data_IF_445999930423
#
_entry.id   IF_445999930423
#
_cell.length_a   1.000
_cell.length_b   1.000
_cell.length_c   1.000
_cell.angle_alpha   90.00
_cell.angle_beta   90.00
_cell.angle_gamma   90.00
#
_symmetry.space_group_name_H-M   'P 1'
#
loop_
_entity.id
_entity.type
_entity.pdbx_description
1 polymer ?
#
# COMPACT_ATOMS: atom_id res chain seq x y z
N UNK A 1 -22.29 23.30 49.91
CA UNK A 1 -20.84 23.67 49.27
C UNK A 1 -21.41 25.11 48.89
N UNK A 2 -19.88 25.81 48.77
CA UNK A 2 -19.68 27.25 48.32
C UNK A 2 -19.85 27.18 46.95
N UNK A 3 -19.80 27.99 46.06
CA UNK A 3 -20.42 28.38 44.75
C UNK A 3 -18.70 28.27 44.10
N UNK A 4 -17.73 29.04 44.58
CA UNK A 4 -16.08 28.58 44.47
C UNK A 4 -15.70 27.27 44.60
N UNK A 5 -16.80 25.89 45.38
CA UNK A 5 -15.97 24.77 45.68
C UNK A 5 -16.39 24.31 43.69
N UNK A 6 -17.58 24.99 44.07
CA UNK A 6 -17.70 23.91 42.12
C UNK A 6 -17.12 24.52 41.14
N UNK A 7 -17.24 25.79 41.17
CA UNK A 7 -16.08 26.48 39.98
C UNK A 7 -14.76 25.64 40.32
N UNK A 8 -13.67 25.48 41.53
CA UNK A 8 -12.75 24.37 41.67
C UNK A 8 -12.72 23.17 40.70
N UNK A 9 -13.62 22.62 41.17
CA UNK A 9 -14.16 21.47 40.88
C UNK A 9 -14.03 21.26 39.31
N UNK A 10 -15.20 21.93 38.70
CA UNK A 10 -14.83 22.49 37.31
C UNK A 10 -13.64 22.20 36.55
N UNK A 11 -12.89 23.42 37.35
CA UNK A 11 -11.32 23.77 36.57
C UNK A 11 -10.38 22.50 36.83
N UNK A 12 -10.37 21.68 37.68
CA UNK A 12 -9.53 20.60 37.89
C UNK A 12 -10.05 19.03 37.17
N UNK A 13 -11.67 19.06 36.92
CA UNK A 13 -11.99 18.22 35.78
C UNK A 13 -11.32 18.68 34.28
N UNK A 14 -11.56 19.68 34.51
CA UNK A 14 -11.23 20.75 32.72
C UNK A 14 -9.44 20.28 33.20
N UNK A 15 -8.93 20.38 33.58
CA UNK A 15 -7.73 20.47 33.98
C UNK A 15 -7.34 18.92 33.42
N UNK A 16 -7.68 18.08 34.32
CA UNK A 16 -7.17 16.87 34.22
C UNK A 16 -7.72 16.22 32.96
N UNK A 17 -9.20 16.35 32.33
CA UNK A 17 -9.27 16.14 30.82
C UNK A 17 -7.89 16.82 29.46
N UNK A 18 -7.92 17.74 29.92
CA UNK A 18 -6.60 18.31 29.25
C UNK A 18 -5.27 18.18 29.23
N UNK A 19 -5.01 17.33 30.30
CA UNK A 19 -3.51 16.56 30.87
C UNK A 19 -4.03 15.15 30.57
N UNK A 20 -5.13 14.60 29.69
CA UNK A 20 -5.05 13.12 29.63
C UNK A 20 -5.12 13.11 28.28
N UNK A 21 -5.76 14.16 27.85
CA UNK A 21 -5.74 14.10 26.32
C UNK A 21 -3.94 14.70 26.02
N UNK A 22 -3.52 16.02 26.02
CA UNK A 22 -2.44 15.62 25.40
C UNK A 22 -1.35 14.98 26.05
N UNK A 23 -1.68 13.93 27.10
CA UNK A 23 -0.75 12.76 27.17
C UNK A 23 -1.15 11.33 26.10
N UNK A 24 -2.50 11.31 26.30
CA UNK A 24 -3.20 10.81 25.06
C UNK A 24 -2.41 11.13 24.04
N UNK A 25 -2.46 12.84 23.30
CA UNK A 25 -1.48 12.90 22.16
C UNK A 25 0.07 13.08 22.25
N UNK A 26 -0.01 12.73 23.01
CA UNK A 26 2.27 12.57 23.28
C UNK A 26 2.49 11.59 22.02
N UNK A 27 3.45 11.83 20.79
CA UNK A 27 3.41 10.54 19.91
C UNK A 27 3.90 9.57 20.83
N UNK A 28 3.25 8.45 20.65
CA UNK A 28 4.47 6.98 21.01
C UNK A 28 6.10 6.97 20.46
N UNK A 29 6.66 6.60 20.96
CA UNK A 29 8.01 6.14 20.20
C UNK A 29 8.29 5.53 18.61
N UNK A 30 8.83 5.81 18.11
CA UNK A 30 9.25 5.25 16.72
C UNK A 30 9.57 3.90 16.94
N UNK A 31 8.77 2.79 16.13
CA UNK A 31 9.34 1.40 16.04
C UNK A 31 10.83 1.67 15.12
N UNK A 32 12.17 1.28 15.65
CA UNK A 32 13.15 0.92 14.59
C UNK A 32 13.24 -0.24 14.25
N UNK A 33 13.76 -0.68 13.14
CA UNK A 33 13.63 -2.01 12.69
C UNK A 33 14.92 -1.86 12.61
N UNK A 34 15.71 -2.81 12.93
CA UNK A 34 17.45 -2.81 12.61
C UNK A 34 17.27 -3.89 11.56
N UNK A 35 18.83 -3.92 11.08
CA UNK A 35 18.96 -4.67 9.79
C UNK A 35 18.63 -6.14 9.94
N UNK A 36 18.27 -6.33 8.83
CA UNK A 36 17.97 -7.65 8.79
C UNK A 36 18.99 -8.19 7.49
N UNK A 37 18.80 -9.45 8.07
CA UNK A 37 20.11 -10.21 6.95
C UNK A 37 19.73 -10.78 5.39
N UNK A 38 20.20 -10.32 4.14
CA UNK A 38 20.05 -10.28 3.28
C UNK A 38 18.95 -9.61 2.71
N UNK A 39 18.76 -8.70 3.11
CA UNK A 39 17.72 -7.61 3.27
C UNK A 39 17.78 -6.42 2.79
N UNK A 40 17.84 -5.36 1.96
CA UNK A 40 18.04 -4.17 2.18
C UNK A 40 17.56 -2.95 3.07
N UNK A 41 18.18 -2.71 3.85
CA UNK A 41 17.37 -2.13 4.77
C UNK A 41 16.28 -0.54 4.96
N UNK A 42 16.14 -0.15 5.67
CA UNK A 42 15.27 1.10 5.32
C UNK A 42 16.14 2.23 5.19
N UNK A 43 17.27 2.32 5.15
CA UNK A 43 18.23 3.41 5.26
C UNK A 43 17.80 4.70 6.15
N UNK A 44 18.12 5.64 5.13
CA UNK A 44 17.85 7.09 6.31
C UNK A 44 16.49 7.93 6.08
N UNK A 45 15.93 7.22 5.29
CA UNK A 45 14.30 7.35 4.73
C UNK A 45 13.29 7.66 6.28
N UNK A 46 12.24 8.60 5.88
CA UNK A 46 11.22 9.31 7.14
C UNK A 46 10.91 7.71 7.58
N UNK A 47 10.83 7.09 8.61
CA UNK A 47 10.51 6.18 9.43
C UNK A 47 8.60 6.50 9.93
N UNK A 48 8.43 5.68 8.85
CA UNK A 48 6.60 5.76 9.38
C UNK A 48 6.27 5.25 10.70
N UNK A 49 6.91 4.39 10.74
CA UNK A 49 6.75 3.06 12.29
C UNK A 49 6.01 3.84 13.66
N UNK A 50 5.42 3.54 14.35
CA UNK A 50 5.42 4.68 15.31
C UNK A 50 4.00 3.13 16.31
N UNK A 51 4.17 3.21 17.18
CA UNK A 51 3.75 2.39 18.72
C UNK A 51 2.14 3.03 18.46
N UNK A 52 1.48 3.03 17.46
CA UNK A 52 0.01 3.73 17.44
C UNK A 52 -1.02 2.44 17.85
N UNK A 53 -2.20 2.41 18.18
CA UNK A 53 -3.41 1.95 18.47
C UNK A 53 -4.50 3.11 17.93
N UNK A 54 -4.36 3.71 16.53
CA UNK A 54 -5.02 4.00 16.03
C UNK A 54 -5.12 4.38 14.61
N UNK A 55 -3.91 3.83 14.09
CA UNK A 55 -3.46 4.09 12.59
C UNK A 55 -2.55 2.72 12.89
N UNK A 56 -3.51 1.86 11.39
CA UNK A 56 -2.12 0.70 10.99
C UNK A 56 -1.38 1.12 10.60
N UNK A 57 -0.46 0.50 11.38
CA UNK A 57 1.23 0.70 10.63
C UNK A 57 1.90 -1.17 10.16
N UNK A 58 2.39 -0.87 8.92
CA UNK A 58 2.87 -2.76 8.70
C UNK A 58 4.60 -2.05 8.02
N UNK A 59 4.86 -3.16 7.88
CA UNK A 59 6.25 -3.44 7.10
C UNK A 59 5.82 -4.80 6.38
N UNK A 60 6.70 -4.71 5.32
CA UNK A 60 6.88 -5.84 4.51
C UNK A 60 8.15 -5.97 4.22
N UNK A 61 8.56 -7.17 2.74
CA UNK A 61 9.86 -7.40 2.13
C UNK A 61 9.13 -7.32 0.84
N UNK A 62 9.70 -6.69 0.12
CA UNK A 62 9.65 -6.69 -1.49
C UNK A 62 10.65 -6.63 -2.09
N UNK A 63 10.46 -7.60 -3.35
CA UNK A 63 11.49 -7.30 -4.48
C UNK A 63 10.99 -7.03 -5.95
N UNK A 64 11.71 -6.09 -6.34
CA UNK A 64 12.04 -5.49 -7.26
C UNK A 64 12.57 -5.74 -9.09
N UNK A 65 12.28 -5.91 -9.97
CA UNK A 65 13.49 -5.35 -10.54
C UNK A 65 14.29 -4.26 -11.23
N UNK A 66 14.03 -3.17 -10.18
CA UNK A 66 15.03 -1.56 -9.89
C UNK A 66 16.42 -2.54 -9.19
N UNK A 67 15.78 -3.27 -8.55
CA UNK A 67 16.96 -3.69 -7.62
C UNK A 67 17.96 -5.31 -7.48
N UNK A 68 17.41 -5.93 -8.76
CA UNK A 68 17.76 -7.48 -9.23
C UNK A 68 16.85 -8.11 -8.82
N UNK A 69 15.86 -7.68 -8.20
CA UNK A 69 15.10 -8.82 -6.84
C UNK A 69 15.79 -9.20 -5.80
N UNK A 70 16.33 -8.41 -5.53
CA UNK A 70 17.06 -8.06 -3.69
C UNK A 70 15.56 -7.74 -3.04
N UNK A 71 15.56 -8.88 -2.15
CA UNK A 71 14.95 -7.97 -0.54
C UNK A 71 14.98 -7.35 0.02
N UNK A 72 14.05 -6.20 -0.10
CA UNK A 72 14.27 -4.64 0.39
C UNK A 72 12.68 -4.54 1.34
N UNK A 73 12.94 -3.82 2.56
CA UNK A 73 11.88 -3.41 3.24
C UNK A 73 11.26 -2.39 2.87
N UNK A 74 10.05 -2.52 2.75
CA UNK A 74 8.90 -1.67 2.74
C UNK A 74 7.98 -1.19 3.89
N UNK A 75 8.06 0.23 4.42
CA UNK A 75 7.13 0.56 5.73
C UNK A 75 6.21 1.54 4.86
N UNK A 76 4.87 1.17 5.74
CA UNK A 76 3.80 1.31 5.70
C UNK A 76 2.95 2.72 6.71
N UNK A 77 2.54 3.35 6.66
CA UNK A 77 1.93 4.37 7.16
C UNK A 77 0.44 4.47 7.50
N UNK A 78 -0.05 3.20 6.62
CA UNK A 78 -1.75 3.26 6.50
C UNK A 78 -1.99 1.81 5.80
N UNK A 79 -3.14 1.63 6.08
CA UNK A 79 -3.25 -0.02 5.29
C UNK A 79 -3.59 0.33 3.67
N UNK A 80 -4.12 1.51 3.10
CA UNK A 80 -3.78 1.78 1.89
C UNK A 80 -2.92 2.25 0.95
N UNK A 81 -1.63 2.75 2.07
CA UNK A 81 -0.29 2.75 1.22
C UNK A 81 0.11 1.03 1.31
N UNK A 82 0.19 0.11 1.82
CA UNK A 82 0.05 -1.36 2.04
C UNK A 82 -0.62 -1.96 0.28
N UNK A 83 -1.40 -1.58 0.49
CA UNK A 83 -2.67 -2.08 -0.46
C UNK A 83 -2.03 -1.52 -2.00
N UNK A 84 -1.50 -0.09 -2.30
CA UNK A 84 -1.25 0.60 -3.17
C UNK A 84 -0.07 0.22 -3.66
N UNK A 85 1.19 -0.63 -2.82
CA UNK A 85 2.17 -1.04 -3.32
C UNK A 85 2.18 -2.30 -3.53
N UNK A 86 1.33 -2.78 -2.86
CA UNK A 86 1.04 -4.42 -3.29
C UNK A 86 0.69 -4.55 -4.96
N UNK A 87 -0.33 -3.99 -4.88
CA UNK A 87 -1.39 -3.88 -5.81
C UNK A 87 0.09 -3.13 -6.95
N UNK A 88 0.43 -2.24 -7.27
CA UNK A 88 1.77 -1.84 -7.76
C UNK A 88 2.79 -2.95 -8.48
N UNK A 89 3.12 -3.84 -7.13
CA UNK A 89 4.49 -4.90 -7.58
C UNK A 89 3.43 -5.83 -8.31
N UNK A 90 2.24 -6.47 -8.39
CA UNK A 90 1.16 -7.40 -8.77
C UNK A 90 1.33 -6.83 -10.55
N UNK A 91 1.58 -5.58 -10.70
CA UNK A 91 1.56 -5.09 -12.22
C UNK A 91 2.41 -5.85 -13.21
N UNK A 92 2.24 -5.94 -14.06
CA UNK A 92 3.47 -6.51 -14.70
C UNK A 92 4.36 -5.60 -15.31
N UNK A 93 4.20 -4.35 -15.87
CA UNK A 93 4.53 -3.34 -16.39
C UNK A 93 5.58 -2.44 -15.37
N UNK A 94 5.24 -2.84 -14.01
CA UNK A 94 6.24 -2.18 -13.09
C UNK A 94 7.10 -2.80 -12.95
N UNK A 95 8.54 -2.10 -12.72
CA UNK A 95 9.94 -2.48 -12.31
C UNK A 95 10.57 -2.54 -11.22
N UNK A 96 9.99 -1.29 -10.53
CA UNK A 96 10.70 -0.38 -9.45
C UNK A 96 9.15 0.35 -8.81
N UNK A 97 9.25 -0.08 -7.39
CA UNK A 97 8.69 0.60 -6.26
C UNK A 97 9.44 1.13 -4.62
N UNK A 98 9.65 1.87 -4.82
CA UNK A 98 10.22 2.98 -3.50
C UNK A 98 9.46 3.15 -2.48
N UNK A 99 9.57 3.08 -1.31
CA UNK A 99 8.45 3.84 -0.11
C UNK A 99 9.48 5.19 0.14
N UNK A 100 8.65 6.38 0.23
CA UNK A 100 9.16 7.40 1.13
C UNK A 100 10.58 7.73 0.53
N UNK A 101 10.06 8.08 -1.19
CA UNK A 101 11.10 8.24 -1.93
C UNK A 101 11.97 9.67 -1.64
N UNK A 102 10.92 10.95 -1.71
CA UNK A 102 11.72 12.07 -1.40
C UNK A 102 10.56 13.52 -0.71
N UNK A 103 11.51 13.90 -0.32
CA UNK A 103 10.88 15.43 0.42
C UNK A 103 10.83 16.29 -0.95
N UNK A 104 9.93 17.09 -0.97
CA UNK A 104 10.43 18.48 -1.76
C UNK A 104 9.83 19.76 -0.71
N UNK A 105 10.47 20.76 -0.99
CA UNK A 105 10.06 22.21 -0.42
C UNK A 105 8.92 22.83 -0.75
N UNK A 106 7.81 22.79 0.33
CA UNK A 106 6.94 24.17 -0.26
C UNK A 106 6.69 25.12 0.28
N UNK A 107 6.46 26.54 -0.55
CA UNK A 107 6.47 27.64 -0.03
C UNK A 107 5.80 27.64 1.56
N UNK A 108 6.66 28.48 2.12
CA UNK A 108 6.16 29.09 3.95
C UNK A 108 4.79 30.38 3.07
N UNK A 109 3.52 29.58 3.91
CA UNK A 109 2.69 30.89 3.74
C UNK A 109 2.81 31.87 4.86
N UNK A 110 3.72 31.75 5.81
CA UNK A 110 4.30 33.16 7.25
C UNK A 110 5.57 33.24 6.92
N UNK A 111 6.47 34.32 6.89
CA UNK A 111 8.11 34.69 7.31
C UNK A 111 8.51 33.45 8.49
N UNK A 112 7.32 33.15 9.77
CA UNK A 112 7.91 32.90 10.97
C UNK A 112 7.54 30.88 11.33
N UNK A 113 6.96 30.55 10.00
CA UNK A 113 6.46 29.06 9.94
C UNK A 113 8.26 28.34 9.63
N UNK A 114 8.34 27.26 9.90
CA UNK A 114 9.34 26.19 9.67
C UNK A 114 9.42 25.83 8.27
N UNK A 115 9.44 25.76 7.31
CA UNK A 115 10.23 25.49 5.90
C UNK A 115 9.00 24.36 5.82
N UNK A 116 7.94 24.88 4.74
CA UNK A 116 6.45 23.15 4.57
C UNK A 116 7.88 22.54 3.86
N UNK A 117 7.06 21.18 3.51
CA UNK A 117 7.30 19.89 2.81
C UNK A 117 6.48 18.91 2.61
N UNK A 118 6.63 18.24 1.75
CA UNK A 118 5.81 17.15 1.37
C UNK A 118 7.00 15.88 1.11
N UNK A 119 6.34 14.86 1.31
CA UNK A 119 7.23 13.63 1.15
C UNK A 119 6.09 12.90 0.55
N UNK A 120 6.37 12.31 -0.54
CA UNK A 120 5.93 10.97 -1.08
C UNK A 120 5.82 10.44 -0.43
N UNK A 121 4.39 9.41 -0.68
CA UNK A 121 4.53 7.85 0.05
C UNK A 121 5.07 6.95 -1.09
N UNK A 122 4.93 6.96 -2.16
CA UNK A 122 5.42 5.87 -3.17
C UNK A 122 6.19 6.82 -4.25
N UNK A 123 7.15 5.80 -5.12
CA UNK A 123 7.42 5.66 -6.39
C UNK A 123 7.63 4.74 -7.02
N UNK A 124 7.14 4.84 -8.47
CA UNK A 124 6.64 3.74 -9.14
C UNK A 124 7.52 4.03 -10.25
N UNK A 125 8.07 3.06 -10.93
CA UNK A 125 8.82 2.90 -11.93
C UNK A 125 8.44 1.83 -13.03
N UNK A 126 8.01 2.09 -14.12
CA UNK A 126 7.68 1.46 -15.21
C UNK A 126 9.03 0.72 -15.98
N UNK A 127 8.41 -0.20 -16.44
CA UNK A 127 9.24 -0.67 -17.86
C UNK A 127 9.73 0.14 -18.84
N UNK A 128 9.17 1.03 -19.30
CA UNK A 128 9.23 1.93 -20.28
C UNK A 128 10.03 3.51 -19.70
N UNK A 129 10.51 3.52 -18.71
CA UNK A 129 11.33 4.20 -17.82
C UNK A 129 10.19 5.37 -17.68
N UNK A 130 9.30 5.72 -17.24
CA UNK A 130 8.00 6.53 -17.09
C UNK A 130 8.21 6.20 -15.34
N UNK A 131 8.34 7.34 -14.34
CA UNK A 131 8.33 7.55 -13.27
C UNK A 131 6.89 7.83 -12.47
N UNK A 132 6.09 7.35 -11.91
CA UNK A 132 4.55 8.19 -11.05
C UNK A 132 5.54 8.88 -9.26
N UNK A 133 5.45 9.48 -9.10
CA UNK A 133 5.26 10.15 -7.39
C UNK A 133 3.58 9.69 -7.05
N UNK A 134 3.22 8.79 -5.75
CA UNK A 134 2.40 8.80 -5.81
C UNK A 134 1.95 9.35 -3.88
N UNK A 135 0.90 10.07 -3.95
CA UNK A 135 0.22 10.73 -2.50
C UNK A 135 -1.11 9.70 -2.33
N UNK A 136 -0.33 8.92 -0.99
CA UNK A 136 -1.60 8.72 -0.59
C UNK A 136 -2.40 9.21 0.86
N UNK A 137 -4.10 9.54 0.22
CA UNK A 137 -4.88 10.17 1.15
C UNK A 137 -6.02 9.76 1.35
N UNK A 138 -6.76 9.49 2.52
CA UNK A 138 -7.98 9.08 2.71
C UNK A 138 -9.16 9.80 1.99
N UNK A 139 -10.20 9.42 1.51
CA UNK A 139 -11.14 10.10 0.88
C UNK A 139 -11.60 11.18 1.34
N UNK A 140 -12.10 11.04 2.53
CA UNK A 140 -12.96 12.37 3.82
C UNK A 140 -11.73 12.96 3.68
N UNK A 141 -10.44 13.25 3.54
CA UNK A 141 -9.49 14.21 3.76
C UNK A 141 -9.62 14.77 2.27
N UNK A 142 -9.62 13.85 1.11
CA UNK A 142 -9.37 14.52 -0.05
C UNK A 142 -10.83 15.57 -0.52
N UNK A 143 -11.93 15.83 0.51
CA UNK A 143 -13.09 16.21 0.05
C UNK A 143 -12.58 17.35 0.58
N UNK A 144 -12.43 17.84 1.27
CA UNK A 144 -11.38 19.01 1.66
C UNK A 144 -10.72 20.39 0.91
N UNK A 145 -11.42 21.34 0.82
CA UNK A 145 -10.79 22.20 0.41
C UNK A 145 -9.55 23.04 0.06
N UNK A 146 -8.75 22.93 1.43
CA UNK A 146 -7.72 22.30 1.85
C UNK A 146 -6.67 21.68 1.44
N UNK A 147 -7.46 20.51 1.36
CA UNK A 147 -6.14 19.13 0.42
C UNK A 147 -6.13 19.72 -0.98
N UNK A 148 -7.34 19.91 -1.39
CA UNK A 148 -7.46 20.21 -2.95
C UNK A 148 -6.36 21.19 -3.33
N UNK A 149 -6.47 22.27 -2.25
CA UNK A 149 -5.42 23.19 -2.44
C UNK A 149 -4.12 22.90 -2.33
N UNK A 150 -3.78 22.22 -1.16
CA UNK A 150 -2.67 21.52 -0.74
C UNK A 150 -2.29 20.68 -1.82
N UNK A 151 -2.44 19.74 -2.72
CA UNK A 151 -1.89 18.90 -3.89
C UNK A 151 -2.07 19.64 -4.86
N UNK A 152 -2.73 20.64 -5.16
CA UNK A 152 -2.26 21.79 -6.34
C UNK A 152 -0.91 22.29 -5.93
N UNK A 153 -0.87 23.05 -4.65
CA UNK A 153 0.86 23.52 -4.43
C UNK A 153 1.62 22.23 -4.46
N UNK A 154 1.35 21.28 -3.82
CA UNK A 154 2.54 19.74 -4.42
C UNK A 154 2.97 19.73 -5.66
N UNK A 155 2.13 19.99 -6.41
CA UNK A 155 1.91 19.15 -8.06
C UNK A 155 3.02 20.84 -8.52
N UNK A 156 2.26 21.62 -8.33
CA UNK A 156 3.37 22.92 -8.60
C UNK A 156 4.47 23.25 -8.10
N UNK A 157 4.89 22.77 -7.20
CA UNK A 157 5.97 22.93 -6.41
C UNK A 157 7.33 21.10 -6.56
N UNK A 158 6.33 20.06 -7.20
CA UNK A 158 7.48 18.80 -7.85
C UNK A 158 8.40 19.51 -9.16
N UNK A 159 9.47 19.52 -9.11
CA UNK A 159 10.38 19.39 -10.20
C UNK A 159 10.09 18.35 -11.18
N UNK A 160 9.91 19.09 -12.76
CA UNK A 160 9.58 18.36 -13.82
C UNK A 160 10.73 16.75 -13.84
N UNK A 161 11.40 17.38 -13.61
CA UNK A 161 12.56 15.96 -13.93
C UNK A 161 12.55 15.08 -12.75
N UNK A 162 11.76 15.01 -11.38
CA UNK A 162 11.51 14.07 -10.90
C UNK A 162 10.72 13.22 -11.00
N UNK A 163 9.13 13.43 -11.65
CA UNK A 163 8.49 12.32 -12.37
C UNK A 163 7.76 12.70 -13.44
N UNK A 164 7.74 11.53 -14.37
CA UNK A 164 6.41 12.29 -15.77
C UNK A 164 4.75 12.55 -14.72
N UNK A 165 4.53 11.75 -14.14
CA UNK A 165 3.15 11.94 -13.18
C UNK A 165 3.38 12.06 -11.16
N UNK A 166 2.38 13.10 -10.98
CA UNK A 166 2.25 13.15 -9.73
C UNK A 166 0.64 12.28 -9.87
N UNK A 167 0.65 10.93 -8.90
CA UNK A 167 -0.88 10.65 -8.80
C UNK A 167 -1.36 10.56 -7.04
N UNK A 168 -2.68 10.53 -6.96
CA UNK A 168 -2.94 10.67 -5.53
C UNK A 168 -3.99 9.60 -5.96
N UNK A 169 -3.75 8.81 -4.70
CA UNK A 169 -4.49 7.36 -4.36
C UNK A 169 -5.29 7.86 -2.76
N UNK A 170 -6.80 7.11 -3.42
CA UNK A 170 -7.39 7.00 -2.09
C UNK A 170 -7.90 5.53 -1.28
N UNK A 171 -8.64 6.07 -0.28
CA UNK A 171 -9.08 3.92 0.32
C UNK A 171 -10.18 3.61 -0.44
N UNK A 172 -11.37 4.67 -1.48
CA UNK A 172 -12.34 4.03 -2.31
C UNK A 172 -11.53 3.21 -3.57
N UNK A 173 -10.50 3.42 -3.56
CA UNK A 173 -9.70 2.46 -4.86
C UNK A 173 -9.25 0.76 -4.35
N UNK A 174 -9.45 0.49 -3.02
CA UNK A 174 -9.14 -0.96 -2.53
C UNK A 174 -10.32 -1.41 -1.53
N UNK A 175 -11.06 -1.83 -2.87
CA UNK A 175 -11.98 -2.60 -1.10
C UNK A 175 -11.49 -3.39 -0.49
N UNK A 176 -11.96 -4.04 1.03
CA UNK A 176 -11.35 -4.89 1.47
C UNK A 176 -11.15 -6.47 0.87
N UNK A 177 -11.74 -6.92 -0.13
CA UNK A 177 -11.53 -7.71 -0.51
C UNK A 177 -10.15 -7.93 -1.74
N UNK A 178 -10.57 -6.44 -2.29
CA UNK A 178 -9.22 -6.39 -3.40
C UNK A 178 -8.34 -6.25 -2.20
N UNK A 179 -8.05 -5.55 -1.06
CA UNK A 179 -6.91 -5.75 -0.37
C UNK A 179 -6.71 -7.14 -0.10
N UNK A 180 -7.67 -7.87 0.43
CA UNK A 180 -7.00 -9.39 0.96
C UNK A 180 -6.95 -10.35 0.11
N UNK A 181 -7.34 -10.15 -1.17
CA UNK A 181 -6.86 -10.79 -2.54
C UNK A 181 -5.72 -10.82 -2.97
N UNK A 182 -5.03 -9.05 -2.78
CA UNK A 182 -3.81 -8.83 -3.65
C UNK A 182 -2.91 -9.46 -2.83
N UNK A 183 -3.05 -9.37 -1.20
CA UNK A 183 -2.47 -10.14 0.10
C UNK A 183 -1.83 -11.33 -0.52
N UNK A 184 -2.75 -12.45 -0.52
CA UNK A 184 -3.16 -13.34 -1.20
C UNK A 184 -2.10 -13.94 -2.77
N UNK A 185 -2.61 -13.01 -3.56
CA UNK A 185 -1.80 -13.19 -4.83
C UNK A 185 -0.09 -13.32 -4.47
N UNK A 186 0.02 -11.83 -3.64
CA UNK A 186 1.61 -11.37 -3.92
C UNK A 186 1.99 -12.53 -2.86
N UNK A 187 1.69 -13.19 -1.87
CA UNK A 187 2.10 -13.96 -1.12
C UNK A 187 2.35 -15.94 -1.94
N UNK A 188 1.48 -15.66 -3.37
CA UNK A 188 1.57 -16.67 -4.39
C UNK A 188 2.73 -16.43 -4.95
N UNK A 189 3.08 -15.11 -5.12
CA UNK A 189 4.18 -14.83 -6.52
C UNK A 189 5.71 -15.26 -5.69
N UNK A 190 5.37 -14.98 -4.23
CA UNK A 190 6.95 -15.64 -3.55
C UNK A 190 6.80 -16.96 -3.24
N UNK A 191 6.35 -17.81 -3.87
CA UNK A 191 5.71 -19.25 -3.73
C UNK A 191 5.85 -19.67 -4.86
N UNK A 192 7.10 -19.75 -5.84
CA UNK A 192 7.49 -20.34 -7.09
C UNK A 192 6.73 -21.63 -7.28
N UNK A 193 5.83 -22.07 -8.17
CA UNK A 193 6.11 -23.51 -8.54
C UNK A 193 6.14 -23.73 -10.25
N UNK A 194 7.24 -24.23 -10.71
CA UNK A 194 6.87 -24.30 -12.34
C UNK A 194 6.19 -25.03 -12.67
N UNK A 195 6.17 -26.34 -12.26
CA UNK A 195 5.23 -27.40 -13.25
C UNK A 195 3.97 -27.29 -12.66
N UNK A 196 3.34 -26.91 -11.48
CA UNK A 196 2.35 -26.24 -11.38
C UNK A 196 1.91 -25.47 -12.04
N UNK A 197 2.87 -24.33 -12.41
CA UNK A 197 2.31 -23.08 -13.39
C UNK A 197 2.16 -23.78 -14.87
N UNK A 198 2.95 -24.46 -15.40
CA UNK A 198 3.07 -24.82 -16.81
C UNK A 198 1.47 -25.84 -17.03
N UNK A 199 0.76 -26.26 -16.02
CA UNK A 199 -0.27 -27.46 -16.16
C UNK A 199 -1.33 -26.51 -15.69
N UNK A 200 -1.50 -25.75 -15.16
CA UNK A 200 -2.66 -24.76 -15.16
C UNK A 200 -2.46 -23.63 -16.35
N UNK A 201 -1.22 -23.36 -16.77
CA UNK A 201 -1.32 -22.16 -18.14
C UNK A 201 -1.46 -23.36 -19.53
N UNK A 202 -1.34 -24.90 -19.41
CA UNK A 202 -1.48 -25.18 -20.40
C UNK A 202 -3.44 -25.27 -20.00
N UNK A 203 -4.10 -25.58 -19.75
CA UNK A 203 -5.20 -26.17 -19.14
C UNK A 203 -6.43 -25.12 -19.53
N UNK A 204 -5.87 -23.41 -18.93
CA UNK A 204 -6.35 -22.06 -19.20
C UNK A 204 -6.17 -21.74 -21.18
N UNK A 205 -5.38 -22.55 -21.42
CA UNK A 205 -4.46 -22.04 -22.98
C UNK A 205 -5.75 -23.20 -23.94
N UNK A 206 -5.78 -24.26 -23.02
CA UNK A 206 -6.90 -25.47 -24.16
C UNK A 206 -8.55 -25.40 -23.42
N UNK A 207 -8.66 -24.80 -22.95
CA UNK A 207 -10.20 -24.24 -22.32
C UNK A 207 -10.91 -23.54 -22.99
N UNK A 208 -12.40 -23.60 -22.67
CA UNK A 208 -12.93 -22.55 -23.46
C UNK A 208 -13.04 -21.47 -22.07
N UNK A 209 -13.11 -20.19 -22.37
CA UNK A 209 -13.13 -19.16 -21.20
C UNK A 209 -14.77 -18.14 -21.04
N UNK A 210 -15.19 -18.01 -20.13
CA UNK A 210 -14.65 -18.16 -18.72
C UNK A 210 -14.92 -19.20 -17.87
N UNK A 211 -13.61 -19.76 -16.98
CA UNK A 211 -13.28 -20.74 -16.53
C UNK A 211 -13.49 -20.97 -15.29
N UNK A 212 -14.28 -21.74 -14.35
CA UNK A 212 -14.53 -21.92 -12.84
C UNK A 212 -12.97 -22.10 -12.24
N UNK A 213 -12.39 -21.65 -11.10
CA UNK A 213 -11.48 -22.14 -10.66
C UNK A 213 -11.75 -23.39 -9.97
N UNK A 214 -12.67 -24.07 -9.62
CA UNK A 214 -12.84 -25.52 -8.71
C UNK A 214 -12.45 -26.69 -10.40
N UNK A 215 -12.99 -26.21 -11.63
CA UNK A 215 -12.78 -27.02 -12.08
C UNK A 215 -11.64 -27.23 -12.89
N UNK A 216 -10.88 -25.68 -12.97
CA UNK A 216 -9.47 -25.89 -13.30
C UNK A 216 -8.39 -26.98 -12.40
N UNK A 217 -9.25 -26.67 -10.57
CA UNK A 217 -8.03 -27.67 -9.86
C UNK A 217 -8.79 -29.19 -9.81
N UNK A 218 -9.66 -29.36 -10.31
CA UNK A 218 -10.13 -30.90 -10.61
C UNK A 218 -9.37 -31.51 -12.19
N UNK A 219 -9.58 -30.35 -12.65
CA UNK A 219 -9.20 -31.13 -14.22
C UNK A 219 -7.52 -30.77 -14.35
N UNK A 220 -6.54 -30.37 -13.40
CA UNK A 220 -5.47 -30.15 -13.49
C UNK A 220 -4.61 -31.52 -13.09
N UNK A 221 -5.05 -32.32 -11.96
CA UNK A 221 -4.68 -33.30 -11.56
C UNK A 221 -3.77 -32.91 -10.59
N UNK A 222 -3.19 -31.95 -10.30
CA UNK A 222 -2.54 -31.34 -9.04
C UNK A 222 -3.00 -31.77 -7.70
N UNK A 223 -2.15 -31.38 -6.72
CA UNK A 223 -2.95 -31.11 -5.24
C UNK A 223 -3.51 -29.63 -5.28
N UNK A 224 -4.47 -29.79 -4.36
CA UNK A 224 -5.27 -28.72 -4.37
C UNK A 224 -4.75 -26.88 -3.94
N UNK A 225 -3.80 -27.31 -3.00
CA UNK A 225 -3.32 -26.29 -2.85
C UNK A 225 -2.13 -25.34 -4.27
N UNK A 226 -1.41 -26.51 -4.70
CA UNK A 226 -0.59 -26.48 -5.96
C UNK A 226 -1.58 -25.50 -6.87
N UNK A 227 -2.51 -26.10 -7.62
CA UNK A 227 -3.38 -25.63 -8.34
C UNK A 227 -3.73 -24.31 -8.18
N UNK A 228 -4.44 -24.27 -6.64
CA UNK A 228 -4.85 -22.69 -6.05
C UNK A 228 -4.03 -21.94 -6.37
N UNK A 229 -2.60 -22.20 -6.13
CA UNK A 229 -1.33 -21.56 -5.73
C UNK A 229 -0.73 -20.16 -7.08
N UNK A 230 -0.87 -21.66 -7.92
CA UNK A 230 -0.80 -21.81 -9.87
C UNK A 230 -1.38 -20.88 -10.22
N UNK A 231 -3.16 -21.06 -10.08
CA UNK A 231 -3.82 -19.95 -10.67
C UNK A 231 -4.08 -18.41 -9.58
N UNK A 232 -3.64 -18.65 -8.59
CA UNK A 232 -3.47 -17.01 -7.95
C UNK A 232 -2.29 -16.31 -8.78
N UNK A 233 -1.13 -17.26 -8.75
CA UNK A 233 0.04 -16.62 -9.60
C UNK A 233 -0.01 -16.68 -11.09
N UNK A 234 -1.38 -16.88 -11.90
CA UNK A 234 -1.84 -16.63 -12.52
C UNK A 234 -2.87 -15.02 -13.17
N UNK A 235 -3.83 -15.36 -12.12
CA UNK A 235 -4.37 -13.84 -11.99
C UNK A 235 -3.46 -12.71 -11.47
N UNK A 236 -2.30 -13.04 -10.80
CA UNK A 236 -1.19 -11.66 -10.47
C UNK A 236 0.02 -11.19 -11.19
N UNK A 237 0.26 -12.42 -12.33
CA UNK A 237 0.79 -12.20 -13.71
C UNK A 237 -0.27 -11.44 -14.93
N UNK A 238 -0.93 -11.02 -14.17
CA UNK A 238 -2.26 -10.71 -15.33
C UNK A 238 -2.02 -11.76 -16.63
N UNK A 239 -2.18 -12.40 -16.74
CA UNK A 239 -2.74 -13.73 -17.67
C UNK A 239 -4.06 -14.40 -17.77
N UNK A 240 -4.51 -13.87 -16.36
CA UNK A 240 -6.14 -13.84 -16.41
C UNK A 240 -6.74 -13.14 -15.58
N UNK A 241 -7.54 -12.53 -16.02
CA UNK A 241 -8.66 -11.69 -15.09
C UNK A 241 -9.70 -12.25 -14.01
N UNK A 242 -9.72 -11.52 -12.93
CA UNK A 242 -11.18 -12.35 -12.34
C UNK A 242 -11.66 -11.22 -11.69
N UNK A 243 -12.73 -11.17 -10.76
CA UNK A 243 -13.60 -9.95 -9.82
C UNK A 243 -13.09 -9.91 -8.78
N UNK A 244 -11.90 -8.99 -8.81
CA UNK A 244 -11.22 -8.68 -7.17
C UNK A 244 -11.45 -7.87 -5.93
N UNK A 245 -13.04 -7.25 -6.39
CA UNK A 245 -13.64 -6.92 -5.45
C UNK A 245 -14.65 -8.05 -5.00
N UNK A 246 -14.74 -8.99 -5.39
CA UNK A 246 -15.21 -10.31 -4.77
C UNK A 246 -14.29 -11.09 -4.09
N UNK A 247 -14.61 -11.99 -3.11
CA UNK A 247 -13.79 -12.85 -2.47
C UNK A 247 -13.56 -13.71 -3.70
N UNK A 248 -11.83 -13.70 -3.49
CA UNK A 248 -11.48 -14.64 -4.41
C UNK A 248 -12.10 -16.18 -4.14
N UNK A 249 -12.57 -17.39 -4.68
CA UNK A 249 -12.67 -18.95 -4.07
C UNK A 249 -12.73 -20.12 -4.99
N UNK A 250 -13.49 -21.01 -4.60
CA UNK A 250 -13.36 -21.94 -5.73
C UNK A 250 -14.44 -21.97 -6.93
N UNK A 251 -15.71 -21.20 -6.14
CA UNK A 251 -16.75 -20.74 -7.19
C UNK A 251 -16.60 -19.73 -8.16
N UNK A 252 -15.63 -18.72 -8.04
CA UNK A 252 -15.46 -17.38 -8.83
C UNK A 252 -14.63 -17.88 -10.02
N UNK A 253 -15.21 -17.16 -10.95
CA UNK A 253 -14.81 -17.22 -12.49
C UNK A 253 -13.41 -16.62 -12.88
N UNK A 254 -12.37 -17.01 -13.38
CA UNK A 254 -11.64 -16.27 -14.05
C UNK A 254 -11.93 -16.21 -16.21
N UNK A 255 -11.19 -15.55 -16.44
CA UNK A 255 -11.41 -14.99 -17.92
C UNK A 255 -9.78 -14.39 -18.27
N UNK A 256 -9.76 -15.10 -19.84
CA UNK A 256 -8.37 -14.32 -20.63
C UNK A 256 -9.02 -12.71 -20.75
N UNK A 257 -7.35 -12.18 -20.05
CA UNK A 257 -7.51 -10.62 -20.69
C UNK A 257 -8.17 -10.32 -22.36
N UNK A 258 -9.21 -9.19 -22.74
CA UNK A 258 -9.30 -8.73 -23.57
C UNK A 258 -7.71 -8.23 -24.23
#
# INVERSE_FOLDING_TARGET
>A
MSVLDEVRDIARKTTKKTKVRKEAAKRKPQIAIGEIDGVIGWGTRRNPLSRSNRSYKSGMIIRTRMNDMEPSLALNDSEIEEAFKIDALLQPNVVGVECQPLTIPLPSKTEKKSRRSHSFDVRITLEDGKVYLAYVKAQRSLRSSSSVATISEIVANTPANLCHRVVVISDVSFSRNYRDNNRRILMCHEMPNAEADRRICELINTEASPLRISALIEKSGLAKSDAWQAILRMIGAGMVGTERDAVIDYPSLIWRPE
#
